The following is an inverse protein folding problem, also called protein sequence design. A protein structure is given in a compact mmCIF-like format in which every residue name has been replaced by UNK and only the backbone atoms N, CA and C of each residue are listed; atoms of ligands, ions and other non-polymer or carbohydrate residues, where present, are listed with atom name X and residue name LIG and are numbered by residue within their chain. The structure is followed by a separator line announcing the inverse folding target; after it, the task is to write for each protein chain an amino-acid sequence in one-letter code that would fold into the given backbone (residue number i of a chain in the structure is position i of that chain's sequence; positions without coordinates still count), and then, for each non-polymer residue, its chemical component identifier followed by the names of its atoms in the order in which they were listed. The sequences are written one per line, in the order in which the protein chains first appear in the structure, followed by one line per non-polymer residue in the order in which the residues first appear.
data_IF_697556365928
#
_entry.id   IF_697556365928
#
_cell.length_a   1.000
_cell.length_b   1.000
_cell.length_c   1.000
_cell.angle_alpha   90.00
_cell.angle_beta   90.00
_cell.angle_gamma   90.00
#
_symmetry.space_group_name_H-M   'P 1'
#
loop_
_entity.id
_entity.type
_entity.pdbx_description
1 polymer ?
#
# COMPACT_ATOMS: atom_id res chain seq x y z
N UNK A 1 20.76 7.14 5.86
CA UNK A 1 19.90 6.16 5.31
C UNK A 1 19.25 5.88 5.84
N UNK A 2 17.96 6.09 6.79
CA UNK A 2 17.23 5.03 7.96
C UNK A 2 15.75 5.15 7.91
N UNK A 3 15.67 6.57 7.25
CA UNK A 3 14.23 7.33 7.64
C UNK A 3 12.87 6.29 6.79
N UNK A 4 13.56 5.95 5.23
CA UNK A 4 11.91 5.56 4.48
C UNK A 4 12.08 4.14 4.73
N UNK A 5 12.98 3.12 4.90
CA UNK A 5 12.38 2.24 4.93
C UNK A 5 11.61 1.51 6.59
N UNK A 6 12.00 1.98 7.67
CA UNK A 6 10.81 2.74 8.73
C UNK A 6 9.88 3.07 8.77
N UNK A 7 9.91 3.85 7.99
CA UNK A 7 8.21 4.64 7.87
C UNK A 7 7.61 3.61 6.66
N UNK A 8 8.04 2.98 6.35
CA UNK A 8 7.53 1.90 5.18
C UNK A 8 6.97 0.55 6.15
N UNK A 9 7.77 -0.04 7.81
CA UNK A 9 7.57 -1.05 7.77
C UNK A 9 6.31 -0.47 9.21
N UNK A 10 6.29 0.28 9.55
CA UNK A 10 5.46 1.50 10.36
C UNK A 10 4.35 1.23 9.96
N UNK A 11 4.05 2.00 8.47
CA UNK A 11 3.06 1.72 8.32
C UNK A 11 2.09 0.32 7.65
N UNK A 12 2.79 -0.66 7.43
CA UNK A 12 2.85 -1.97 7.35
C UNK A 12 2.05 -2.45 8.53
N UNK A 13 2.88 -2.13 9.68
CA UNK A 13 2.11 -2.84 10.85
C UNK A 13 1.85 -2.06 11.84
N UNK A 14 0.91 -0.46 11.21
CA UNK A 14 -0.51 -0.04 11.55
C UNK A 14 -1.21 -0.80 10.50
N UNK A 15 -1.15 -1.11 9.02
CA UNK A 15 -2.26 -2.13 8.64
C UNK A 15 -2.89 -3.12 9.20
N UNK A 16 -1.67 -3.53 9.45
CA UNK A 16 -2.07 -4.82 10.10
C UNK A 16 -3.14 -5.43 11.24
N UNK A 17 -2.27 -3.85 11.81
CA UNK A 17 -2.82 -3.62 13.60
C UNK A 17 -4.10 -3.46 13.41
N UNK A 18 -4.64 -2.48 12.34
CA UNK A 18 -5.85 -1.87 12.41
C UNK A 18 -6.67 -3.18 11.45
N UNK A 19 -6.19 -4.49 10.89
CA UNK A 19 -6.93 -5.24 10.29
C UNK A 19 -7.54 -6.33 11.51
N UNK A 20 -6.20 -6.27 12.17
CA UNK A 20 -6.58 -7.60 13.38
C UNK A 20 -7.54 -7.06 14.63
N UNK A 21 -7.38 -5.40 15.01
CA UNK A 21 -8.32 -5.22 15.76
C UNK A 21 -10.12 -4.94 15.26
N UNK A 22 -10.17 -5.07 14.19
CA UNK A 22 -11.41 -5.34 13.18
C UNK A 22 -11.71 -7.14 13.47
N UNK A 23 -10.98 -7.46 13.06
CA UNK A 23 -11.05 -9.43 13.57
C UNK A 23 -11.67 -9.57 15.19
N UNK A 24 -10.71 -9.23 15.72
CA UNK A 24 -11.17 -8.72 17.28
C UNK A 24 -12.63 -8.35 17.36
N UNK A 25 -13.19 -7.28 17.23
CA UNK A 25 -14.25 -6.47 17.19
C UNK A 25 -15.33 -7.40 16.98
N UNK A 26 -15.05 -8.16 15.81
CA UNK A 26 -16.18 -8.80 15.31
C UNK A 26 -16.22 -10.41 16.23
N UNK A 27 -15.21 -10.89 15.98
CA UNK A 27 -15.22 -12.12 17.31
C UNK A 27 -15.88 -11.64 18.50
N UNK A 28 -15.52 -10.00 19.19
CA UNK A 28 -16.13 -9.73 20.36
C UNK A 28 -18.01 -9.64 20.04
N UNK A 29 -18.10 -9.09 18.53
CA UNK A 29 -19.93 -8.99 18.85
C UNK A 29 -20.50 -10.11 18.16
N UNK A 30 -19.25 -11.27 17.54
CA UNK A 30 -20.48 -12.32 17.51
C UNK A 30 -20.36 -13.42 18.67
N UNK A 31 -19.63 -13.28 19.47
CA UNK A 31 -19.89 -13.95 20.94
C UNK A 31 -20.80 -13.37 21.72
N UNK A 32 -21.15 -11.94 21.29
CA UNK A 32 -21.79 -11.05 22.02
C UNK A 32 -23.36 -11.40 21.36
N UNK A 33 -23.76 -11.56 20.27
CA UNK A 33 -24.60 -11.96 19.70
C UNK A 33 -25.29 -12.86 19.90
N UNK A 34 -24.42 -14.24 20.28
CA UNK A 34 -24.81 -15.54 20.45
C UNK A 34 -25.81 -15.57 22.32
N UNK A 35 -25.25 -14.57 22.98
CA UNK A 35 -25.61 -14.61 24.37
C UNK A 35 -26.89 -13.24 24.53
N UNK A 36 -26.95 -12.87 23.43
CA UNK A 36 -28.35 -11.72 23.40
C UNK A 36 -29.59 -12.14 22.45
N UNK A 37 -30.32 -11.91 23.40
CA UNK A 37 -31.84 -12.58 23.47
C UNK A 37 -32.61 -11.49 22.62
N UNK A 38 -32.13 -10.42 22.03
CA UNK A 38 -32.75 -9.99 21.33
C UNK A 38 -32.53 -10.46 19.81
N UNK A 39 -33.20 -9.40 18.54
CA UNK A 39 -33.46 -9.68 16.97
C UNK A 39 -31.93 -9.06 16.97
N UNK A 40 -31.34 -9.59 15.68
CA UNK A 40 -29.92 -9.51 14.92
C UNK A 40 -29.77 -7.82 15.15
N UNK A 41 -30.91 -6.96 14.57
CA UNK A 41 -30.69 -6.03 14.27
C UNK A 41 -30.65 -4.99 15.69
N UNK A 42 -31.25 -5.00 16.80
CA UNK A 42 -30.85 -4.76 17.88
C UNK A 42 -29.65 -5.33 18.29
N UNK A 43 -29.40 -6.36 18.26
CA UNK A 43 -27.80 -7.02 19.08
C UNK A 43 -27.02 -5.71 18.27
N UNK A 44 -26.86 -5.57 17.20
CA UNK A 44 -25.82 -4.66 16.26
C UNK A 44 -25.68 -3.29 17.02
N UNK A 45 -26.78 -2.66 17.51
CA UNK A 45 -26.69 -1.51 17.81
C UNK A 45 -26.39 -1.46 18.87
N UNK A 46 -26.85 -2.33 19.70
CA UNK A 46 -26.45 -2.40 21.55
C UNK A 46 -24.84 -2.50 21.48
N UNK A 47 -24.42 -3.63 20.95
CA UNK A 47 -23.08 -3.61 20.60
C UNK A 47 -21.98 -2.88 20.39
N UNK A 48 -22.50 -1.61 19.40
CA UNK A 48 -21.92 -0.99 18.81
C UNK A 48 -21.73 0.13 20.24
N UNK A 49 -23.32 0.42 20.86
CA UNK A 49 -23.53 1.45 21.89
C UNK A 49 -22.19 0.87 23.21
N UNK A 50 -22.51 -0.56 23.53
CA UNK A 50 -21.46 -0.96 25.01
C UNK A 50 -20.36 -0.45 24.43
N UNK A 51 -19.45 -0.58 23.10
CA UNK A 51 -18.33 -1.32 23.26
C UNK A 51 -17.87 0.42 23.09
N UNK A 52 -18.43 1.40 22.66
CA UNK A 52 -17.75 3.09 22.27
C UNK A 52 -18.20 3.77 23.82
N UNK A 53 -19.10 3.26 24.57
CA UNK A 53 -19.04 3.53 26.13
C UNK A 53 -18.05 3.15 27.07
N UNK A 54 -17.81 2.09 26.45
CA UNK A 54 -16.41 0.71 27.21
C UNK A 54 -17.08 -0.31 27.96
N UNK A 55 -18.15 -0.82 28.12
CA UNK A 55 -18.86 -1.79 28.45
C UNK A 55 -18.60 -2.88 27.99
N UNK A 56 -18.13 -3.16 26.95
CA UNK A 56 -17.48 -4.56 26.07
C UNK A 56 -15.84 -4.47 26.76
N UNK A 57 -15.84 -5.46 27.28
CA UNK A 57 -14.26 -5.60 27.64
C UNK A 57 -13.26 -6.20 26.54
N UNK A 58 -12.33 -5.71 25.87
CA UNK A 58 -11.68 -5.67 24.72
C UNK A 58 -10.00 -5.10 25.31
N UNK A 59 -9.26 -5.92 24.75
CA UNK A 59 -7.99 -5.83 24.74
C UNK A 59 -7.25 -4.16 24.44
N UNK A 60 -6.54 -3.72 25.56
CA UNK A 60 -5.93 -2.41 25.35
C UNK A 60 -5.76 -1.88 23.85
N UNK A 61 -5.15 -2.85 23.31
CA UNK A 61 -4.56 -2.40 21.85
C UNK A 61 -5.42 -2.48 20.90
N UNK A 62 -6.49 -2.93 21.18
CA UNK A 62 -7.66 -2.80 20.07
C UNK A 62 -8.67 -1.70 20.50
N UNK A 63 -8.49 -1.30 21.41
CA UNK A 63 -9.50 0.16 21.88
C UNK A 63 -8.55 1.38 21.82
N UNK A 64 -7.08 0.93 21.49
CA UNK A 64 -6.37 2.23 21.15
C UNK A 64 -5.99 2.06 19.73
N UNK A 65 -6.38 1.22 19.21
CA UNK A 65 -6.55 1.56 17.51
C UNK A 65 -7.78 1.75 16.88
N UNK A 66 -9.47 1.30 17.26
CA UNK A 66 -10.29 1.91 17.34
C UNK A 66 -11.04 2.01 18.46
N UNK A 67 -11.62 3.17 18.72
CA UNK A 67 -12.10 3.55 20.06
C UNK A 67 -13.61 3.51 19.82
N UNK A 68 -14.25 3.81 18.73
CA UNK A 68 -15.09 3.74 18.33
C UNK A 68 -15.88 2.75 17.16
N UNK A 69 -17.04 2.80 17.02
CA UNK A 69 -17.61 1.70 15.78
C UNK A 69 -18.89 2.35 15.64
N UNK A 70 -19.41 2.12 14.52
CA UNK A 70 -20.89 2.02 14.01
C UNK A 70 -21.19 1.04 13.44
N UNK A 71 -22.72 0.71 13.51
CA UNK A 71 -23.70 -0.13 13.06
C UNK A 71 -23.01 -0.84 11.47
N UNK A 72 -22.88 0.29 10.97
CA UNK A 72 -22.67 0.20 9.07
C UNK A 72 -21.20 -0.03 8.85
N UNK A 73 -20.57 0.13 9.88
CA UNK A 73 -18.84 -0.26 10.07
C UNK A 73 -18.62 -1.65 10.19
N UNK A 74 -19.26 -1.87 11.24
CA UNK A 74 -19.46 -3.49 11.83
C UNK A 74 -20.04 -3.89 10.66
N UNK A 75 -20.98 -4.06 10.38
CA UNK A 75 -21.34 -4.43 8.97
C UNK A 75 -21.04 -4.87 7.67
N UNK A 76 -20.16 -3.74 7.41
CA UNK A 76 -18.93 -3.45 6.07
C UNK A 76 -18.11 -4.76 6.51
N UNK A 77 -17.35 -4.65 8.03
CA UNK A 77 -16.37 -5.52 8.16
C UNK A 77 -16.62 -7.05 8.16
N UNK A 78 -18.06 -7.60 8.82
CA UNK A 78 -18.52 -8.76 8.71
C UNK A 78 -18.61 -9.09 7.40
N UNK A 79 -18.88 -8.72 6.51
CA UNK A 79 -19.20 -9.25 5.24
C UNK A 79 -18.34 -9.33 3.73
N UNK A 80 -16.95 -8.02 4.85
CA UNK A 80 -15.87 -8.32 4.23
C UNK A 80 -14.81 -9.94 4.55
N UNK A 81 -15.28 -10.29 5.79
CA UNK A 81 -14.56 -11.49 6.30
C UNK A 81 -15.39 -12.64 5.69
N UNK A 82 -16.81 -12.46 5.52
CA UNK A 82 -17.72 -13.62 4.86
C UNK A 82 -17.18 -13.86 3.57
N UNK A 83 -16.75 -12.66 2.63
CA UNK A 83 -16.09 -13.00 1.26
C UNK A 83 -14.62 -13.06 1.15
N UNK A 84 -14.25 -13.42 2.89
CA UNK A 84 -12.61 -13.92 2.43
C UNK A 84 -11.99 -12.34 2.35
N UNK A 85 -12.18 -11.48 2.52
CA UNK A 85 -11.42 -10.20 1.62
C UNK A 85 -10.99 -9.46 2.94
N UNK A 86 -9.82 -9.94 3.74
CA UNK A 86 -9.83 -9.76 5.14
C UNK A 86 -8.37 -8.45 5.00
N UNK A 87 -7.80 -8.46 3.59
CA UNK A 87 -7.00 -7.23 3.14
C UNK A 87 -7.98 -5.83 3.23
N UNK A 88 -9.22 -6.17 3.02
CA UNK A 88 -10.19 -4.85 3.12
C UNK A 88 -10.33 -3.90 4.17
N UNK A 89 -9.96 -5.13 5.28
CA UNK A 89 -10.26 -4.55 6.75
C UNK A 89 -8.65 -3.69 7.18
N UNK A 90 -8.01 -4.11 6.32
CA UNK A 90 -6.47 -2.81 6.95
C UNK A 90 -7.01 -2.05 6.26
N UNK A 91 -7.99 -1.23 5.79
CA UNK A 91 -7.91 -0.07 4.82
C UNK A 91 -7.43 0.06 3.76
N UNK A 92 -7.41 1.44 2.49
CA UNK A 92 -6.68 1.70 2.11
C UNK A 92 -5.43 2.41 2.48
N UNK A 93 -4.70 1.87 3.47
CA UNK A 93 -3.36 2.47 3.78
C UNK A 93 -2.58 1.86 2.76
N UNK A 94 -1.68 2.65 1.83
CA UNK A 94 -0.32 2.00 1.31
C UNK A 94 -0.94 1.80 -0.30
N UNK A 95 -2.49 1.60 -0.60
CA UNK A 95 -2.99 0.83 -1.95
C UNK A 95 -2.71 2.23 -3.06
N UNK A 96 -2.23 3.37 -2.51
CA UNK A 96 -1.54 4.38 -3.76
C UNK A 96 -0.10 3.72 -3.95
N UNK A 97 0.49 2.66 -4.07
CA UNK A 97 1.76 2.79 -3.97
C UNK A 97 2.05 1.97 -5.40
N UNK A 98 0.99 1.80 -6.21
CA UNK A 98 1.28 0.89 -7.72
C UNK A 98 0.13 1.37 -8.51
N UNK A 99 -0.74 2.51 -8.58
CA UNK A 99 -1.73 2.39 -9.19
C UNK A 99 -1.19 3.76 -10.41
N UNK A 100 -0.80 3.49 -11.62
CA UNK A 100 -0.52 4.11 -12.68
C UNK A 100 -0.28 3.28 -14.65
N UNK A 101 -0.12 3.89 -15.53
CA UNK A 101 -0.27 3.66 -16.57
C UNK A 101 0.89 2.41 -16.50
N UNK A 102 2.14 3.07 -15.68
CA UNK A 102 2.83 1.95 -15.85
C UNK A 102 2.89 0.63 -15.52
N UNK A 103 2.37 0.60 -13.98
CA UNK A 103 1.52 -0.62 -13.21
C UNK A 103 0.56 -1.19 -14.05
N UNK A 104 0.04 -1.26 -14.93
CA UNK A 104 -1.31 -1.59 -15.83
C UNK A 104 -0.48 -2.36 -17.08
N UNK A 105 0.44 -1.80 -17.97
CA UNK A 105 1.09 -1.88 -18.36
C UNK A 105 2.99 -2.09 -18.44
N UNK A 106 2.77 -3.75 -18.12
CA UNK A 106 3.87 -4.35 -18.69
C UNK A 106 5.02 -4.20 -19.76
N UNK A 107 4.39 -3.85 -20.64
CA UNK A 107 5.75 -3.54 -21.78
C UNK A 107 6.23 -2.53 -21.70
N UNK A 108 5.31 -0.99 -21.15
CA UNK A 108 5.71 0.18 -20.83
C UNK A 108 6.93 0.16 -19.39
N UNK A 109 6.42 -1.06 -18.81
CA UNK A 109 7.23 -0.71 -17.16
C UNK A 109 8.86 -1.44 -18.31
N UNK A 110 8.88 -2.48 -18.65
CA UNK A 110 10.17 -3.32 -19.19
C UNK A 110 10.98 -2.40 -19.83
N UNK A 111 10.05 -1.49 -20.74
CA UNK A 111 10.69 -0.91 -21.55
C UNK A 111 11.82 0.51 -20.74
N UNK A 112 10.97 1.19 -19.87
CA UNK A 112 12.07 1.71 -18.81
C UNK A 112 12.85 1.33 -18.49
N UNK A 113 12.37 -0.42 -17.85
CA UNK A 113 13.65 -0.92 -16.94
C UNK A 113 14.55 -1.10 -17.63
N UNK A 114 14.64 -1.32 -18.88
CA UNK A 114 15.67 -1.84 -20.04
C UNK A 114 16.47 -0.83 -20.50
N UNK A 115 15.68 0.58 -20.30
CA UNK A 115 16.33 1.85 -20.49
C UNK A 115 16.99 2.27 -19.83
N UNK A 116 16.60 2.49 -18.53
CA UNK A 116 17.78 2.68 -17.30
C UNK A 116 19.11 1.68 -17.20
N UNK A 117 18.60 0.19 -17.10
CA UNK A 117 19.26 -0.59 -17.10
C UNK A 117 21.22 -0.01 -18.16
N UNK A 118 20.59 0.50 -19.28
CA UNK A 118 21.41 0.20 -20.06
C UNK A 118 22.21 1.42 -20.57
N UNK A 119 20.95 2.52 -19.97
CA UNK A 119 21.36 4.20 -20.03
C UNK A 119 21.40 4.36 -18.58
N UNK A 120 22.18 4.16 -17.39
CA UNK A 120 22.06 4.36 -16.17
C UNK A 120 21.55 6.21 -15.76
N UNK A 121 22.29 6.84 -16.51
CA UNK A 121 22.52 8.50 -16.72
C UNK A 121 21.08 9.12 -17.39
N UNK A 122 20.30 8.07 -17.74
CA UNK A 122 19.02 8.48 -18.84
C UNK A 122 18.30 9.29 -17.84
N UNK A 123 17.62 10.73 -18.82
CA UNK A 123 16.52 11.16 -17.80
C UNK A 123 15.12 11.09 -18.31
N UNK A 124 14.29 11.11 -17.21
CA UNK A 124 13.02 11.18 -17.41
C UNK A 124 12.13 11.47 -18.95
N UNK A 125 13.06 12.93 -19.30
CA UNK A 125 12.94 13.35 -20.57
C UNK A 125 13.14 12.55 -21.90
N UNK A 126 14.40 11.76 -21.68
CA UNK A 126 14.60 11.10 -22.71
C UNK A 126 13.82 9.81 -23.17
N UNK A 127 13.46 9.30 -21.47
CA UNK A 127 12.40 7.81 -21.24
C UNK A 127 10.87 8.50 -22.03
N UNK A 128 10.93 9.84 -21.78
CA UNK A 128 9.25 9.84 -22.31
C UNK A 128 8.96 10.26 -23.75
N UNK A 129 10.22 10.83 -24.07
CA UNK A 129 10.56 11.12 -25.73
C UNK A 129 10.75 9.58 -26.29
N UNK A 130 11.23 8.82 -25.88
CA UNK A 130 11.03 7.13 -26.51
C UNK A 130 9.48 6.79 -26.18
N UNK A 131 8.94 7.00 -24.85
CA UNK A 131 7.50 6.24 -25.13
C UNK A 131 7.01 6.89 -26.23
N UNK A 132 7.06 8.34 -26.17
CA UNK A 132 6.04 9.50 -27.22
C UNK A 132 6.56 8.84 -28.83
N UNK A 133 7.73 8.73 -28.92
CA UNK A 133 7.88 8.09 -30.28
C UNK A 133 7.46 7.11 -30.93
N UNK A 134 7.17 5.49 -29.47
CA UNK A 134 6.70 4.57 -29.48
C UNK A 134 4.89 4.29 -28.71
N UNK A 135 4.19 4.94 -28.84
CA UNK A 135 2.81 5.20 -28.27
C UNK A 135 2.06 3.54 -28.77
N UNK A 136 1.85 3.74 -29.80
CA UNK A 136 1.15 2.26 -30.57
C UNK A 136 1.55 0.75 -29.76
N UNK A 137 2.85 0.71 -30.44
CA UNK A 137 3.65 -0.04 -29.47
C UNK A 137 3.05 -0.33 -28.22
N UNK A 138 3.03 0.54 -27.45
CA UNK A 138 2.82 0.52 -25.72
C UNK A 138 0.89 0.25 -25.42
N UNK A 139 0.37 0.40 -26.89
CA UNK A 139 -1.21 0.96 -26.76
C UNK A 139 -1.74 1.88 -25.95
N UNK A 140 -0.89 3.11 -26.10
CA UNK A 140 -1.46 4.32 -25.54
C UNK A 140 -2.22 5.64 -26.20
N UNK A 141 -2.99 5.48 -25.60
CA UNK A 141 -4.07 6.94 -26.58
C UNK A 141 -3.23 8.33 -26.14
N UNK A 142 -2.17 8.35 -24.82
CA UNK A 142 -2.05 9.69 -25.13
C UNK A 142 -0.38 9.51 -24.38
N UNK A 143 0.83 10.24 -24.20
CA UNK A 143 2.15 10.33 -23.88
C UNK A 143 1.43 10.17 -22.27
N UNK A 144 2.02 9.06 -20.88
CA UNK A 144 2.50 9.98 -19.60
C UNK A 144 2.94 11.52 -19.42
N UNK A 145 2.53 11.85 -18.18
CA UNK A 145 3.17 13.38 -18.04
C UNK A 145 4.60 12.54 -17.44
N UNK A 146 5.41 13.78 -18.24
CA UNK A 146 6.52 14.00 -17.42
C UNK A 146 6.93 13.59 -16.20
N UNK A 147 5.92 14.12 -14.80
CA UNK A 147 6.16 14.03 -13.47
C UNK A 147 5.40 12.25 -13.31
N UNK A 148 4.86 11.87 -14.31
CA UNK A 148 4.50 10.00 -13.86
C UNK A 148 5.80 9.47 -14.42
N UNK A 149 6.24 9.58 -15.34
CA UNK A 149 7.75 9.35 -16.22
C UNK A 149 8.75 9.15 -14.58
N UNK A 150 8.61 10.62 -14.42
CA UNK A 150 9.79 11.13 -13.59
C UNK A 150 9.98 10.06 -11.81
N UNK A 151 8.17 9.85 -11.45
CA UNK A 151 8.37 9.37 -10.40
C UNK A 151 8.48 7.88 -10.43
N UNK A 152 7.78 7.71 -11.53
CA UNK A 152 8.34 6.04 -11.65
C UNK A 152 9.76 5.77 -11.75
N UNK A 153 10.48 6.83 -12.63
CA UNK A 153 11.76 6.38 -12.56
C UNK A 153 12.73 6.62 -11.08
N UNK A 154 12.19 7.58 -10.25
CA UNK A 154 12.76 7.64 -8.64
C UNK A 154 12.36 6.30 -8.07
N UNK A 155 11.33 5.91 -8.16
CA UNK A 155 10.62 4.84 -7.25
C UNK A 155 11.51 3.61 -7.65
N UNK A 156 11.73 3.15 -8.80
CA UNK A 156 12.56 2.68 -9.39
C UNK A 156 13.82 2.37 -9.15
N UNK A 157 14.59 3.60 -9.47
CA UNK A 157 16.33 3.91 -8.77
C UNK A 157 16.04 3.63 -7.03
N UNK A 158 15.43 4.26 -5.90
CA UNK A 158 15.70 3.97 -4.81
C UNK A 158 15.10 2.30 -4.49
N UNK A 159 14.57 1.71 -5.14
CA UNK A 159 14.46 -0.06 -5.13
C UNK A 159 15.62 -0.48 -5.70
N UNK A 160 16.19 -0.20 -6.64
CA UNK A 160 17.48 -0.68 -7.35
C UNK A 160 18.71 -0.02 -6.22
N UNK A 161 18.84 1.18 -5.58
CA UNK A 161 20.05 1.42 -5.30
C UNK A 161 21.09 0.44 -3.87
N UNK A 162 20.05 0.00 -3.10
CA UNK A 162 20.56 -1.33 -2.56
C UNK A 162 21.40 -2.81 -3.46
N UNK A 163 20.96 -2.65 -4.62
CA UNK A 163 22.02 -3.18 -5.60
C UNK A 163 23.52 -2.58 -6.46
N UNK A 164 23.29 -1.25 -6.97
CA UNK A 164 23.84 -0.90 -7.44
C UNK A 164 25.70 -0.70 -7.19
N UNK A 165 25.85 -0.18 -5.70
CA UNK A 165 26.85 -0.01 -5.62
C UNK A 165 27.66 -1.01 -5.12
N UNK A 166 27.96 -1.75 -6.38
CA UNK A 166 29.48 -2.52 -6.53
C UNK A 166 29.59 -2.51 -8.39
N UNK A 167 29.80 -1.53 -9.12
CA UNK A 167 30.74 -2.10 -10.18
C UNK A 167 31.44 -0.76 -10.14
N UNK A 168 33.15 -0.40 -9.64
CA UNK A 168 33.86 -0.03 -9.36
C UNK A 168 34.87 0.51 -10.65
N UNK A 169 34.27 1.87 -10.81
CA UNK A 169 35.20 2.10 -11.94
C UNK A 169 36.82 2.40 -11.95
N UNK A 170 37.60 1.37 -12.81
CA UNK A 170 38.81 1.01 -13.01
C UNK A 170 39.75 3.05 -12.86
N UNK A 171 40.49 2.50 -12.14
CA UNK A 171 41.05 4.09 -11.63
C UNK A 171 41.69 4.93 -12.80
N UNK A 172 41.76 6.13 -12.49
CA UNK A 172 42.68 7.28 -12.76
C UNK A 172 43.83 7.27 -12.16
N UNK A 173 44.86 6.16 -12.64
CA UNK A 173 46.04 6.65 -12.05
C UNK A 173 46.62 7.80 -12.50
N UNK A 174 46.81 8.79 -11.09
CA UNK A 174 47.61 9.74 -11.48
C UNK A 174 48.63 9.33 -10.54
N UNK A 175 49.72 9.94 -11.12
CA UNK A 175 51.03 9.76 -10.43
C UNK A 175 52.22 9.42 -11.35
N UNK A 176 53.07 10.01 -12.13
CA UNK A 176 54.29 11.44 -10.72
C UNK A 176 55.06 12.09 -12.06
N UNK A 177 55.74 12.94 -11.63
CA UNK A 177 56.65 14.17 -12.58
C UNK A 177 57.30 13.19 -13.36
#
# INVERSE_FOLDING_TARGET
MNGVMMLTEDLDKIAENRMNAKLEIIRLWTEFEKSFAGGKTVSKAFFCFAYNRGHIEALAWVKNTIQTISQASLMRWARHIEQKNLFRLAGRYGSRKKSGVFYANLLLQDYVHTMISMFPNCSARQILRGISANLQLFKLKQPPSLKTVARFMGDWKAQAEPKIERVKRPGKTAQIS
#
